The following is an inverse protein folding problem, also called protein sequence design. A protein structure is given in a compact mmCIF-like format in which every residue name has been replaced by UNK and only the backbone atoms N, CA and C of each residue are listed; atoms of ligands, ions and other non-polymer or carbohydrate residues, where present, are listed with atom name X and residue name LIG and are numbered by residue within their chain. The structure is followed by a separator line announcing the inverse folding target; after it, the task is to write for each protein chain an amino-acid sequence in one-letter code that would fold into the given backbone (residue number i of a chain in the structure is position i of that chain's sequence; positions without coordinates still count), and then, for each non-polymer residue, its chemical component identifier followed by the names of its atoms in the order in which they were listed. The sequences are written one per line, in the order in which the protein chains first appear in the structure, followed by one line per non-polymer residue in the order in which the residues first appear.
data_IF_008231862141
#
_entry.id   IF_008231862141
#
_cell.length_a   1.000
_cell.length_b   1.000
_cell.length_c   1.000
_cell.angle_alpha   90.00
_cell.angle_beta   90.00
_cell.angle_gamma   90.00
#
_symmetry.space_group_name_H-M   'P 1'
#
loop_
_entity.id
_entity.type
_entity.pdbx_description
1 polymer ?
#
# COMPACT_ATOMS: atom_id res chain seq x y z
N UNK A 1 -19.04 13.05 -15.42
CA UNK A 1 -19.49 12.45 -14.77
C UNK A 1 -19.34 12.67 -13.03
N UNK A 2 -19.45 13.84 -12.74
CA UNK A 2 -19.66 14.36 -10.91
C UNK A 2 -20.42 13.61 -9.89
N UNK A 3 -21.20 12.46 -9.61
CA UNK A 3 -21.87 12.06 -8.86
C UNK A 3 -21.69 12.68 -7.30
N UNK A 4 -22.69 13.51 -7.14
CA UNK A 4 -22.55 13.90 -5.42
C UNK A 4 -21.71 14.31 -4.59
N UNK A 5 -22.20 15.49 -3.80
CA UNK A 5 -21.77 16.06 -2.90
C UNK A 5 -21.06 15.71 -1.92
N UNK A 6 -21.01 14.01 -1.98
CA UNK A 6 -20.29 13.46 -0.73
C UNK A 6 -19.99 11.97 -1.47
N UNK A 7 -18.81 11.99 -1.54
CA UNK A 7 -18.65 10.46 -2.16
C UNK A 7 -17.50 10.11 -1.22
N UNK A 8 -17.63 8.57 -0.57
CA UNK A 8 -17.05 7.74 -0.17
C UNK A 8 -16.80 6.75 -1.00
N UNK A 9 -15.45 6.65 -1.44
CA UNK A 9 -15.09 5.40 -2.40
C UNK A 9 -14.10 4.66 -0.58
N UNK A 10 -15.31 3.29 -0.91
CA UNK A 10 -14.73 1.88 -0.09
C UNK A 10 -13.96 1.37 -0.83
N UNK A 11 -12.44 1.40 -1.22
CA UNK A 11 -11.82 0.46 -2.51
C UNK A 11 -11.84 -0.87 -1.15
N UNK A 12 -12.04 -1.84 -1.09
CA UNK A 12 -12.13 -2.81 0.06
C UNK A 12 -11.14 -3.82 -1.01
N UNK A 13 -9.40 -3.51 -0.03
CA UNK A 13 -8.55 -4.55 -0.37
C UNK A 13 -8.67 -5.84 -0.22
N UNK A 14 -8.84 -6.97 -0.99
CA UNK A 14 -8.69 -8.05 -1.11
C UNK A 14 -8.41 -8.76 -2.56
N UNK A 15 -6.87 -8.89 -2.35
CA UNK A 15 -6.11 -9.96 -3.30
C UNK A 15 -7.05 -11.29 -2.80
N UNK A 16 -8.11 -11.54 -3.69
CA UNK A 16 -8.73 -13.12 -3.83
C UNK A 16 -7.73 -13.56 -4.43
N UNK A 17 -7.19 -15.06 -3.38
CA UNK A 17 -5.89 -15.70 -4.21
C UNK A 17 -6.04 -16.23 -5.65
N UNK A 18 -6.42 -15.66 -6.64
CA UNK A 18 -6.58 -16.37 -7.89
C UNK A 18 -6.52 -15.35 -8.54
N UNK A 19 -6.02 -13.95 -8.32
CA UNK A 19 -5.67 -12.97 -9.57
C UNK A 19 -4.02 -12.25 -9.53
N UNK A 20 -2.84 -12.42 -10.15
CA UNK A 20 -2.57 -11.82 -10.71
C UNK A 20 -1.55 -10.16 -10.50
N UNK A 21 -3.23 -9.64 -10.60
CA UNK A 21 -3.35 -8.52 -10.45
C UNK A 21 -2.85 -7.56 -8.56
N UNK A 22 -1.97 -7.35 -8.60
CA UNK A 22 -2.22 -6.36 -7.66
C UNK A 22 -2.67 -5.25 -7.12
N UNK A 23 -3.72 -5.34 -5.75
CA UNK A 23 -4.30 -3.79 -6.12
C UNK A 23 -3.03 -3.07 -4.98
N UNK A 24 -3.82 -1.79 -5.53
CA UNK A 24 -3.32 -0.50 -4.72
C UNK A 24 -3.50 -0.67 -3.13
N UNK A 25 -5.22 -0.61 -3.36
CA UNK A 25 -5.87 -0.42 -2.28
C UNK A 25 -5.92 1.21 -1.39
N UNK A 26 -5.67 1.97 -1.96
CA UNK A 26 -6.29 3.56 -1.57
C UNK A 26 -7.99 3.84 -1.48
N UNK A 27 -7.63 3.70 -0.68
CA UNK A 27 -8.92 4.07 0.60
C UNK A 27 -9.22 5.78 0.41
N UNK A 28 -10.24 6.40 -0.18
CA UNK A 28 -10.45 7.93 0.49
C UNK A 28 -11.56 8.43 0.00
N UNK A 29 -12.26 9.57 0.92
CA UNK A 29 -12.96 10.19 1.15
C UNK A 29 -13.15 11.17 0.67
N UNK A 30 -14.26 11.52 0.38
CA UNK A 30 -14.29 13.17 -0.68
C UNK A 30 -15.62 13.88 -0.34
N UNK A 31 -15.33 15.09 0.23
CA UNK A 31 -16.41 15.69 0.51
C UNK A 31 -16.58 17.01 -0.72
N UNK A 32 -17.63 17.08 -0.92
CA UNK A 32 -17.93 18.76 -2.07
C UNK A 32 -16.89 18.89 -3.18
N UNK A 33 -16.29 17.63 -3.19
CA UNK A 33 -14.96 17.79 -4.44
C UNK A 33 -13.69 17.74 -3.70
N UNK A 34 -13.69 18.50 -2.66
CA UNK A 34 -12.12 17.87 -1.92
C UNK A 34 -12.05 16.64 -1.10
N UNK A 35 -10.57 16.75 -1.35
CA UNK A 35 -10.14 15.27 -0.64
C UNK A 35 -10.01 15.36 0.39
N UNK A 36 -10.81 14.79 2.01
CA UNK A 36 -10.47 14.71 3.17
C UNK A 36 -10.38 13.64 4.32
N UNK A 37 -9.77 12.44 3.38
CA UNK A 37 -8.78 11.34 3.85
C UNK A 37 -8.19 10.74 2.57
N UNK A 38 -7.02 10.56 2.73
CA UNK A 38 -6.37 9.24 2.13
C UNK A 38 -5.70 8.22 2.38
N UNK A 39 -6.00 6.85 2.27
CA UNK A 39 -5.19 5.77 2.76
C UNK A 39 -4.03 5.24 2.34
N UNK A 40 -2.92 4.71 2.59
CA UNK A 40 -1.99 4.55 1.73
C UNK A 40 -2.09 3.52 0.53
N UNK A 41 -1.59 4.23 -0.65
CA UNK A 41 -1.56 3.05 -1.72
C UNK A 41 -0.59 2.00 -1.96
N UNK A 42 0.52 1.42 -1.21
CA UNK A 42 1.21 0.56 -0.90
C UNK A 42 2.02 0.20 1.04
N UNK A 43 0.54 -0.59 1.22
CA UNK A 43 0.95 -1.01 2.60
C UNK A 43 0.93 -2.48 2.61
N UNK A 44 1.82 -3.01 3.80
CA UNK A 44 1.85 -4.16 4.41
C UNK A 44 0.84 -4.38 5.44
N UNK A 45 0.18 -3.45 6.09
CA UNK A 45 -1.20 -3.33 7.09
C UNK A 45 -2.15 -4.34 6.27
N UNK A 46 -2.57 -5.57 6.83
CA UNK A 46 -3.56 -6.11 6.43
C UNK A 46 -5.33 -5.75 6.50
N UNK A 47 -5.13 -4.77 7.44
CA UNK A 47 -6.16 -3.99 7.34
C UNK A 47 -5.81 -2.20 7.63
N UNK A 48 -6.65 -1.39 6.65
CA UNK A 48 -6.30 0.13 6.97
C UNK A 48 -7.92 1.06 7.27
N UNK A 49 -7.82 1.61 8.15
CA UNK A 49 -9.25 1.84 8.34
C UNK A 49 -9.11 3.78 8.51
N UNK A 50 -9.88 3.90 7.43
CA UNK A 50 -10.08 5.86 7.36
C UNK A 50 -11.43 6.42 7.62
N UNK A 51 -11.09 7.41 8.63
CA UNK A 51 -12.71 7.81 9.21
C UNK A 51 -12.68 9.98 8.80
N UNK A 52 -13.73 10.03 8.85
CA UNK A 52 -13.43 11.69 8.86
C UNK A 52 -14.77 12.10 9.10
N UNK A 53 -14.84 13.27 10.37
CA UNK A 53 -15.83 13.86 10.48
C UNK A 53 -16.22 14.79 9.52
N UNK A 54 -17.75 14.42 9.08
CA UNK A 54 -18.43 15.32 7.81
C UNK A 54 -19.35 15.91 8.24
N UNK A 55 -19.65 17.20 8.57
CA UNK A 55 -21.42 18.20 8.56
C UNK A 55 -22.02 18.02 7.00
N UNK A 56 -23.01 17.13 7.39
CA UNK A 56 -24.48 16.98 6.51
C UNK A 56 -24.98 18.19 5.90
N UNK A 57 -24.94 18.97 7.24
CA UNK A 57 -25.57 19.90 6.54
C UNK A 57 -24.98 20.97 5.63
N UNK A 58 -23.88 21.22 5.76
CA UNK A 58 -22.88 21.67 4.97
C UNK A 58 -22.95 21.27 3.50
N UNK A 59 -22.83 19.80 3.30
CA UNK A 59 -23.04 19.24 1.98
C UNK A 59 -24.77 19.09 1.32
N UNK A 60 -25.80 19.48 1.91
CA UNK A 60 -27.33 19.58 1.78
C UNK A 60 -26.90 20.97 1.53
N UNK A 61 -26.30 22.32 2.11
CA UNK A 61 -26.58 23.65 1.62
C UNK A 61 -25.58 23.52 0.43
N UNK A 62 -24.29 23.01 0.21
CA UNK A 62 -24.12 22.69 -1.07
C UNK A 62 -24.54 22.83 -2.69
N UNK A 63 -25.45 21.37 -2.44
CA UNK A 63 -26.45 20.98 -3.39
C UNK A 63 -27.18 21.55 -3.81
N UNK A 64 -27.97 22.37 -2.74
CA UNK A 64 -28.97 23.69 -3.41
C UNK A 64 -28.30 24.98 -3.77
N UNK A 65 -27.22 25.13 -3.52
CA UNK A 65 -26.58 26.22 -4.09
C UNK A 65 -26.20 25.67 -5.83
N UNK A 66 -26.28 24.49 -6.19
CA UNK A 66 -26.05 23.94 -7.73
C UNK A 66 -27.15 23.57 -8.40
N UNK A 67 -27.38 24.82 -9.43
CA UNK A 67 -28.72 24.75 -9.84
C UNK A 67 -29.00 23.09 -10.67
N UNK A 68 -27.99 22.68 -11.50
CA UNK A 68 -27.62 21.66 -12.32
C UNK A 68 -27.96 20.17 -11.66
N UNK A 69 -27.44 20.56 -10.31
CA UNK A 69 -28.02 19.00 -9.35
C UNK A 69 -29.66 18.62 -9.50
N UNK A 70 -30.47 20.02 -9.27
CA UNK A 70 -31.61 20.02 -8.46
C UNK A 70 -32.51 19.61 -10.04
N UNK A 71 -31.95 19.78 -11.05
CA UNK A 71 -32.73 19.66 -12.45
C UNK A 71 -32.36 18.01 -12.95
N UNK A 72 -30.98 17.35 -12.69
CA UNK A 72 -30.74 16.23 -12.52
C UNK A 72 -31.78 15.58 -11.41
N UNK A 73 -31.90 15.80 -10.20
CA UNK A 73 -32.73 14.96 -9.24
C UNK A 73 -34.01 14.87 -9.70
N UNK A 74 -34.79 16.07 -10.61
CA UNK A 74 -35.84 16.07 -11.15
C UNK A 74 -36.23 15.25 -12.07
N UNK A 75 -35.42 14.57 -12.83
CA UNK A 75 -35.71 13.60 -13.77
C UNK A 75 -35.23 12.07 -13.34
N UNK A 76 -34.91 11.97 -12.18
CA UNK A 76 -34.76 10.58 -11.21
C UNK A 76 -36.20 9.93 -10.88
N UNK A 77 -36.36 9.16 -11.27
CA UNK A 77 -37.50 8.02 -10.80
C UNK A 77 -37.30 7.76 -9.16
N UNK A 78 -37.96 7.33 -8.03
CA UNK A 78 -37.74 7.13 -6.92
C UNK A 78 -36.89 6.07 -6.43
N UNK A 79 -35.90 6.53 -5.56
CA UNK A 79 -35.58 5.63 -5.35
C UNK A 79 -35.49 4.45 -4.04
N UNK A 80 -35.41 3.18 -4.04
CA UNK A 80 -36.19 2.51 -3.12
C UNK A 80 -35.41 2.84 -1.62
N UNK A 81 -36.33 3.11 -1.02
CA UNK A 81 -35.59 3.35 0.39
C UNK A 81 -35.84 2.13 1.78
N UNK A 82 -35.10 2.13 2.48
CA UNK A 82 -35.32 1.05 3.71
C UNK A 82 -35.25 1.80 4.96
N UNK A 83 -36.64 2.23 5.52
CA UNK A 83 -36.46 2.83 6.58
C UNK A 83 -35.63 2.19 8.20
N UNK A 84 -34.59 2.79 8.40
CA UNK A 84 -33.90 2.28 9.50
C UNK A 84 -33.97 3.40 10.88
N UNK A 85 -34.23 2.47 12.04
CA UNK A 85 -34.35 3.11 13.32
C UNK A 85 -33.03 3.37 13.85
N UNK A 86 -32.11 3.99 13.45
CA UNK A 86 -30.96 4.02 13.36
C UNK A 86 -30.37 5.81 12.76
N UNK A 87 -29.95 6.63 14.24
CA UNK A 87 -29.28 8.00 13.77
C UNK A 87 -27.61 8.09 13.58
N UNK A 88 -27.59 8.00 12.36
CA UNK A 88 -25.81 8.28 12.04
C UNK A 88 -25.52 9.62 12.45
N UNK A 89 -26.03 10.80 12.27
CA UNK A 89 -25.41 11.51 13.17
C UNK A 89 -25.38 11.69 15.07
N UNK A 90 -24.33 12.27 15.36
CA UNK A 90 -23.97 12.73 16.85
C UNK A 90 -24.36 14.29 17.03
N UNK A 91 -24.97 14.28 18.14
CA UNK A 91 -25.66 15.76 18.56
C UNK A 91 -24.20 16.74 18.74
N UNK A 92 -24.21 17.95 18.13
CA UNK A 92 -22.96 18.66 18.11
C UNK A 92 -22.60 18.77 19.45
N UNK A 93 -21.42 18.79 19.66
CA UNK A 93 -21.09 19.05 20.70
C UNK A 93 -19.30 19.88 20.72
N UNK A 94 -19.09 20.70 21.68
CA UNK A 94 -18.48 21.69 21.56
C UNK A 94 -16.84 21.12 21.27
N UNK A 95 -16.61 21.59 20.05
CA UNK A 95 -14.83 20.63 19.85
C UNK A 95 -15.06 19.99 19.05
N UNK A 96 -16.32 19.93 18.33
CA UNK A 96 -16.46 18.90 17.15
C UNK A 96 -16.10 20.04 15.73
N UNK A 97 -15.08 20.04 15.11
CA UNK A 97 -14.49 20.26 13.74
C UNK A 97 -14.46 19.37 12.65
N UNK A 98 -15.45 19.81 11.46
CA UNK A 98 -15.28 18.74 10.18
C UNK A 98 -13.67 18.63 10.19
N UNK A 99 -12.94 17.34 9.58
CA UNK A 99 -12.12 17.10 8.98
C UNK A 99 -11.30 17.90 7.77
N UNK A 100 -10.79 18.68 8.03
CA UNK A 100 -9.85 19.62 6.88
C UNK A 100 -9.78 18.76 5.77
N UNK A 101 -9.80 19.37 4.68
CA UNK A 101 -9.33 19.19 3.49
C UNK A 101 -7.72 18.44 3.17
N UNK A 102 -7.53 17.83 2.66
CA UNK A 102 -5.69 16.70 2.59
C UNK A 102 -5.59 17.25 0.85
N UNK A 103 -4.37 17.31 0.58
CA UNK A 103 -3.51 17.85 -0.67
C UNK A 103 -3.39 16.04 -1.07
N UNK A 104 -3.84 15.46 -2.16
CA UNK A 104 -3.58 14.32 -2.72
C UNK A 104 -2.47 13.93 -2.81
N UNK A 105 -1.88 12.70 -2.20
CA UNK A 105 -0.28 12.90 -2.81
C UNK A 105 -0.71 11.65 -3.49
N UNK A 106 0.55 11.58 -4.83
CA UNK A 106 0.70 10.43 -5.65
C UNK A 106 1.97 10.22 -5.88
N UNK A 107 2.23 8.90 -6.08
CA UNK A 107 3.52 8.52 -5.90
C UNK A 107 4.18 8.74 -7.31
N UNK A 108 5.27 9.14 -7.81
CA UNK A 108 6.24 8.83 -8.66
C UNK A 108 5.85 7.64 -9.43
N UNK A 109 6.06 7.52 -10.66
CA UNK A 109 6.00 6.06 -11.50
C UNK A 109 7.30 4.98 -10.92
N UNK A 110 8.65 5.78 -10.57
CA UNK A 110 9.78 4.78 -9.63
C UNK A 110 9.13 4.40 -8.81
N UNK A 111 8.43 5.36 -7.76
CA UNK A 111 7.87 4.70 -6.75
C UNK A 111 7.19 3.33 -6.83
N UNK A 112 5.82 4.00 -7.54
CA UNK A 112 4.86 2.87 -7.52
C UNK A 112 5.38 1.33 -8.40
N UNK A 113 6.41 1.54 -9.36
CA UNK A 113 7.38 0.12 -9.98
C UNK A 113 7.61 -0.58 -8.61
N UNK A 114 8.72 0.12 -7.60
CA UNK A 114 9.13 -0.16 -6.54
C UNK A 114 8.45 -1.05 -5.56
N UNK A 115 7.09 0.27 -4.83
CA UNK A 115 6.08 -0.41 -3.93
C UNK A 115 4.91 -1.19 -4.61
N UNK A 116 4.41 -1.23 -5.68
CA UNK A 116 3.36 -2.07 -5.80
C UNK A 116 3.82 -4.09 -6.00
N UNK A 117 4.86 -4.10 -6.92
CA UNK A 117 5.23 -5.21 -6.85
C UNK A 117 6.13 -6.06 -5.34
N UNK A 118 6.98 -4.89 -4.68
CA UNK A 118 7.24 -5.20 -3.42
C UNK A 118 6.33 -5.78 -2.35
N UNK A 119 5.11 -5.07 -2.53
CA UNK A 119 3.97 -5.31 -1.75
C UNK A 119 2.90 -6.47 -1.73
N UNK A 120 3.09 -7.10 -3.09
CA UNK A 120 2.70 -8.29 -4.04
C UNK A 120 3.36 -9.40 -3.51
N UNK A 121 4.79 -9.18 -3.42
CA UNK A 121 5.97 -10.22 -3.58
C UNK A 121 6.37 -10.61 -1.44
N UNK A 122 5.60 -9.47 -0.94
CA UNK A 122 5.79 -9.68 0.88
C UNK A 122 4.33 -10.49 0.37
N UNK A 123 3.12 -10.20 0.19
CA UNK A 123 1.40 -11.09 0.31
C UNK A 123 2.08 -12.57 -0.31
N UNK A 124 2.54 -12.65 -1.30
CA UNK A 124 2.88 -13.91 -1.73
C UNK A 124 3.52 -14.97 -0.82
N UNK A 125 4.89 -14.35 -0.30
CA UNK A 125 5.60 -15.45 0.54
C UNK A 125 4.93 -15.25 1.51
N UNK A 126 4.13 -14.32 2.45
CA UNK A 126 3.33 -14.78 3.41
C UNK A 126 2.45 -15.88 3.20
N UNK A 127 1.43 -15.96 2.40
CA UNK A 127 0.72 -16.60 2.16
C UNK A 127 0.83 -17.87 1.19
N UNK A 128 2.11 -17.96 0.55
CA UNK A 128 2.79 -19.30 -0.02
C UNK A 128 3.08 -19.92 1.26
N UNK A 129 3.74 -20.01 1.98
CA UNK A 129 4.48 -20.13 2.90
C UNK A 129 6.00 -20.62 2.88
N UNK A 130 6.24 -20.21 1.50
CA UNK A 130 7.34 -20.21 1.15
C UNK A 130 8.76 -19.36 2.09
N UNK A 131 9.83 -20.03 1.92
CA UNK A 131 11.82 -19.54 3.00
C UNK A 131 11.78 -18.73 2.43
N UNK A 132 11.42 -17.92 1.15
CA UNK A 132 12.45 -17.17 0.06
C UNK A 132 12.41 -17.61 -1.49
N UNK A 133 13.02 -15.98 -2.13
CA UNK A 133 13.10 -15.85 -3.25
C UNK A 133 14.23 -17.13 -3.85
N UNK A 134 14.20 -17.53 -4.71
CA UNK A 134 15.58 -17.88 -6.28
C UNK A 134 15.56 -17.01 -7.22
N UNK A 135 16.51 -16.32 -7.54
CA UNK A 135 16.82 -15.45 -9.03
C UNK A 135 17.91 -15.81 -9.23
N UNK A 136 17.55 -16.43 -10.66
CA UNK A 136 18.93 -16.58 -11.47
C UNK A 136 19.27 -15.28 -11.94
N UNK A 137 20.73 -14.92 -11.53
CA UNK A 137 21.12 -13.59 -12.04
C UNK A 137 22.29 -13.66 -13.25
N UNK A 138 21.50 -12.41 -14.21
CA UNK A 138 21.98 -12.78 -15.32
C UNK A 138 23.57 -11.14 -15.57
N UNK A 139 23.33 -10.71 -14.49
CA UNK A 139 23.87 -9.23 -15.00
C UNK A 139 23.53 -8.29 -15.52
N UNK A 140 22.33 -8.63 -16.38
CA UNK A 140 21.42 -8.06 -17.10
C UNK A 140 20.44 -6.86 -16.42
N UNK A 141 20.05 -5.67 -16.80
CA UNK A 141 18.90 -5.15 -16.33
C UNK A 141 17.69 -5.83 -15.31
N UNK A 142 17.46 -6.21 -16.33
CA UNK A 142 15.82 -7.18 -15.70
C UNK A 142 15.98 -7.91 -14.40
N UNK A 143 16.77 -8.46 -14.46
CA UNK A 143 17.49 -9.43 -13.41
C UNK A 143 17.85 -8.66 -12.13
N UNK A 144 18.60 -7.15 -12.74
CA UNK A 144 19.09 -6.46 -11.14
C UNK A 144 17.87 -5.78 -10.93
N UNK A 145 16.58 -4.90 -12.10
CA UNK A 145 15.61 -4.55 -11.33
C UNK A 145 14.61 -5.92 -9.88
N UNK A 146 14.38 -7.13 -10.45
CA UNK A 146 14.13 -8.00 -9.91
C UNK A 146 14.54 -7.72 -8.44
N UNK A 147 15.85 -8.23 -8.39
CA UNK A 147 16.35 -7.76 -7.02
C UNK A 147 16.46 -6.38 -6.62
N UNK A 148 16.34 -5.47 -6.94
CA UNK A 148 16.01 -4.28 -6.00
C UNK A 148 14.77 -4.07 -5.65
N UNK A 149 13.62 -4.98 -6.26
CA UNK A 149 12.51 -4.59 -5.83
C UNK A 149 12.23 -5.82 -4.52
N UNK A 150 13.02 -7.12 -4.37
CA UNK A 150 13.31 -7.88 -3.23
C UNK A 150 13.91 -7.05 -2.53
N UNK A 151 14.90 -6.15 -2.62
CA UNK A 151 15.10 -5.19 -1.59
C UNK A 151 14.63 -4.10 -1.23
N UNK A 152 14.25 -3.65 -1.71
CA UNK A 152 12.61 -2.79 -1.40
C UNK A 152 11.77 -2.92 -0.64
N UNK A 153 11.47 -4.47 -0.80
CA UNK A 153 10.31 -5.30 0.00
C UNK A 153 10.95 -5.47 0.90
N UNK A 154 12.35 -5.47 1.37
CA UNK A 154 12.96 -5.92 2.55
C UNK A 154 12.65 -4.68 3.84
N UNK A 155 13.34 -3.26 2.97
CA UNK A 155 12.73 -2.55 3.64
C UNK A 155 11.81 -1.98 4.41
N UNK A 156 10.41 -2.25 3.80
CA UNK A 156 9.28 -1.84 3.66
C UNK A 156 8.90 -2.51 4.91
N UNK A 157 9.28 -3.84 4.81
CA UNK A 157 8.70 -4.84 5.99
C UNK A 157 9.62 -4.34 7.56
N UNK A 158 11.09 -4.37 7.09
CA UNK A 158 11.71 -3.28 8.35
C UNK A 158 11.03 -2.04 8.97
N UNK A 159 10.83 -1.03 7.61
CA UNK A 159 9.83 0.12 8.32
C UNK A 159 8.58 0.22 8.49
N UNK A 160 8.11 -0.90 8.39
CA UNK A 160 6.09 -1.48 8.70
C UNK A 160 6.66 -2.09 10.70
N UNK A 161 7.64 -2.70 10.66
CA UNK A 161 8.21 -3.56 11.94
C UNK A 161 8.69 -2.43 13.16
N UNK A 162 9.31 -1.42 12.62
CA UNK A 162 9.72 -0.23 13.53
C UNK A 162 8.61 1.02 13.69
N UNK A 163 7.53 0.69 13.26
CA UNK A 163 6.22 1.12 13.27
C UNK A 163 5.64 0.78 14.37
N UNK A 164 5.65 -0.28 14.77
CA UNK A 164 4.95 -1.30 15.18
C UNK A 164 4.00 -2.44 14.72
N UNK A 165 4.20 -2.71 13.95
CA UNK A 165 3.54 -3.82 12.79
C UNK A 165 3.51 -5.24 13.42
N UNK A 166 2.78 -5.38 14.45
CA UNK A 166 3.02 -6.82 15.11
C UNK A 166 2.72 -8.08 14.48
N UNK A 167 2.21 -8.30 13.16
CA UNK A 167 1.24 -8.92 12.10
C UNK A 167 2.58 -9.09 10.98
N UNK A 168 3.03 -8.24 10.60
CA UNK A 168 4.25 -7.92 9.71
C UNK A 168 5.74 -8.17 10.32
N UNK A 169 5.54 -8.07 11.66
CA UNK A 169 6.33 -8.85 12.50
C UNK A 169 6.23 -10.19 12.52
N UNK A 170 5.13 -10.53 13.14
CA UNK A 170 5.39 -12.05 13.21
C UNK A 170 5.50 -13.06 11.91
N UNK A 171 5.05 -12.42 11.00
CA UNK A 171 5.46 -12.70 9.25
C UNK A 171 6.68 -12.68 9.30
N UNK A 172 7.13 -11.86 9.45
CA UNK A 172 9.23 -11.45 9.37
C UNK A 172 9.74 -12.60 10.11
N UNK A 173 9.28 -12.91 11.23
CA UNK A 173 10.10 -13.74 12.23
C UNK A 173 9.99 -14.86 12.14
N UNK A 174 8.84 -15.83 10.82
CA UNK A 174 8.41 -16.80 11.06
C UNK A 174 8.97 -17.16 9.72
N UNK A 175 8.68 -16.58 8.67
CA UNK A 175 9.50 -16.65 7.25
C UNK A 175 10.96 -16.50 7.21
N UNK A 176 11.75 -15.42 8.06
CA UNK A 176 13.17 -15.26 8.20
C UNK A 176 13.81 -16.04 9.38
N UNK A 177 12.75 -16.84 9.87
CA UNK A 177 13.75 -18.33 10.65
C UNK A 177 13.78 -17.53 11.61
N UNK A 178 13.68 -16.73 12.56
CA UNK A 178 14.82 -16.47 13.15
C UNK A 178 14.68 -16.82 14.31
N UNK A 179 15.33 -17.30 15.31
CA UNK A 179 15.37 -18.00 16.54
C UNK A 179 15.56 -17.27 17.80
N UNK A 180 15.07 -17.63 18.83
CA UNK A 180 15.46 -16.64 20.30
C UNK A 180 14.82 -15.63 20.69
N UNK A 181 13.84 -15.13 19.79
CA UNK A 181 13.52 -13.79 20.05
C UNK A 181 14.59 -12.56 19.33
N UNK A 182 15.16 -13.00 18.54
CA UNK A 182 15.71 -11.79 17.91
C UNK A 182 14.61 -11.31 16.70
N UNK A 183 14.56 -9.95 16.59
CA UNK A 183 13.91 -9.39 15.85
C UNK A 183 14.56 -8.49 14.48
N UNK A 184 13.89 -8.75 13.50
CA UNK A 184 15.06 -8.84 12.03
C UNK A 184 14.93 -6.92 12.27
N UNK A 185 16.08 -6.02 12.43
CA UNK A 185 16.38 -4.48 12.23
C UNK A 185 16.92 -4.32 10.95
N UNK A 186 18.07 -5.01 10.22
CA UNK A 186 18.34 -5.05 9.11
C UNK A 186 18.08 -5.33 8.05
N UNK A 187 17.20 -4.27 7.16
CA UNK A 187 17.13 -4.84 5.81
C UNK A 187 17.52 -6.09 4.85
N UNK A 188 19.39 -5.30 4.85
CA UNK A 188 19.79 -6.20 4.49
C UNK A 188 20.29 -7.71 5.06
N UNK A 189 19.83 -8.17 6.27
CA UNK A 189 19.96 -9.48 7.01
C UNK A 189 18.83 -10.00 6.70
N UNK A 190 17.60 -9.10 6.38
CA UNK A 190 16.00 -10.11 6.25
C UNK A 190 16.70 -10.37 4.74
N UNK A 191 17.08 -9.90 3.62
CA UNK A 191 17.12 -9.96 2.40
C UNK A 191 18.02 -11.13 2.21
N UNK A 192 19.46 -11.39 2.99
CA UNK A 192 20.39 -12.24 2.97
C UNK A 192 19.52 -13.70 3.19
N UNK A 193 18.32 -13.78 3.96
CA UNK A 193 17.81 -15.15 4.32
C UNK A 193 16.45 -15.29 3.38
N UNK A 194 15.88 -14.30 2.68
CA UNK A 194 14.86 -14.42 2.38
C UNK A 194 15.56 -15.05 0.55
N UNK A 195 16.52 -13.90 0.34
CA UNK A 195 16.71 -13.81 -1.36
C UNK A 195 18.01 -14.65 -1.72
N UNK A 196 17.80 -15.76 -2.28
CA UNK A 196 19.00 -16.25 -2.95
C UNK A 196 19.26 -16.07 -4.14
N UNK A 197 20.45 -15.89 -4.83
CA UNK A 197 20.92 -15.43 -6.12
C UNK A 197 22.07 -16.57 -7.15
N UNK A 198 21.12 -16.96 -7.70
CA UNK A 198 22.36 -17.65 -8.65
C UNK A 198 23.22 -17.35 -9.65
N UNK A 199 24.23 -17.34 -10.15
CA UNK A 199 24.97 -16.59 -11.55
C UNK A 199 25.10 -18.45 -12.16
N UNK A 200 24.40 -18.01 -13.03
CA UNK A 200 24.73 -19.64 -14.00
C UNK A 200 24.87 -19.07 -15.01
N UNK A 201 26.60 -19.47 -15.33
CA UNK A 201 27.57 -18.86 -16.25
C UNK A 201 27.54 -20.10 -17.60
N UNK A 202 27.41 -19.95 -18.45
CA UNK A 202 27.74 -20.78 -19.72
C UNK A 202 29.17 -20.26 -20.46
N UNK A 203 29.55 -21.58 -20.78
CA UNK A 203 31.30 -21.62 -21.19
C UNK A 203 31.94 -20.39 -21.66
N UNK A 204 30.91 -19.36 -22.30
CA UNK A 204 31.35 -18.24 -23.57
C UNK A 204 31.60 -16.87 -22.31
N UNK A 205 31.54 -16.76 -21.40
CA UNK A 205 31.46 -15.56 -20.12
C UNK A 205 32.79 -15.71 -19.43
N UNK A 206 33.75 -14.28 -19.74
CA UNK A 206 34.92 -14.17 -18.99
C UNK A 206 34.73 -14.31 -17.35
N UNK A 207 35.55 -15.30 -16.58
CA UNK A 207 35.56 -14.83 -14.98
C UNK A 207 35.07 -14.84 -14.30
N UNK A 208 34.58 -15.83 -13.54
CA UNK A 208 33.88 -15.58 -11.71
C UNK A 208 32.83 -16.56 -11.54
N UNK A 209 32.69 -17.56 -11.37
CA UNK A 209 31.60 -18.21 -10.98
C UNK A 209 31.44 -18.30 -9.53
N UNK A 210 31.16 -17.32 -8.97
CA UNK A 210 30.85 -17.08 -7.33
C UNK A 210 29.66 -16.70 -7.48
N UNK A 211 28.85 -17.23 -6.39
CA UNK A 211 27.78 -16.46 -5.62
C UNK A 211 27.57 -15.23 -5.30
N UNK A 212 27.00 -14.50 -6.16
CA UNK A 212 27.56 -12.72 -6.25
C UNK A 212 26.09 -12.76 -5.07
N UNK A 213 26.66 -12.19 -3.80
CA UNK A 213 25.88 -11.80 -2.65
C UNK A 213 25.60 -10.35 -3.16
N UNK A 214 24.64 -9.71 -3.76
CA UNK A 214 24.48 -8.56 -4.26
C UNK A 214 24.90 -7.09 -3.29
N UNK A 215 25.37 -7.74 -2.03
CA UNK A 215 24.71 -6.32 -0.93
C UNK A 215 26.30 -5.87 -0.35
N UNK A 216 27.08 -5.75 -1.94
CA UNK A 216 28.29 -4.74 -2.24
C UNK A 216 27.74 -3.58 -3.25
N UNK A 217 27.18 -4.08 -3.69
CA UNK A 217 26.38 -3.28 -4.12
C UNK A 217 25.87 -1.33 -3.45
N UNK A 218 26.36 -0.57 -4.31
CA UNK A 218 26.69 0.91 -3.70
C UNK A 218 25.14 1.59 -3.65
N UNK A 219 23.94 0.83 -3.99
CA UNK A 219 22.78 1.16 -3.73
C UNK A 219 21.78 1.24 -2.67
N UNK A 220 22.50 1.31 -1.74
CA UNK A 220 21.75 0.75 -0.23
C UNK A 220 22.61 1.70 0.82
N UNK A 221 23.24 2.50 0.19
CA UNK A 221 24.16 3.42 1.44
C UNK A 221 23.07 4.66 1.33
N UNK A 222 22.45 4.56 2.79
CA UNK A 222 21.62 5.74 3.60
C UNK A 222 22.14 7.00 3.32
N UNK A 223 22.78 7.88 2.40
CA UNK A 223 23.30 9.27 2.87
C UNK A 223 22.75 9.95 1.67
N UNK A 224 22.06 10.20 2.20
CA UNK A 224 20.48 11.77 1.91
C UNK A 224 19.30 10.99 2.12
N UNK A 225 18.60 12.11 2.76
CA UNK A 225 16.75 11.80 3.00
C UNK A 225 16.37 11.81 1.64
N UNK A 226 15.33 11.22 1.57
CA UNK A 226 14.90 10.99 -0.07
C UNK A 226 14.01 12.44 -0.12
N UNK A 227 14.37 12.92 -1.28
CA UNK A 227 13.19 13.95 -1.70
C UNK A 227 12.09 13.18 -2.57
#
# INVERSE_FOLDING_TARGET
MQLGSMLIILIQRNLLFSNIIPLDGCCCIAVNGDLVGQGSQFSLKDVEVLDALVDLDAVSSYRASVSSFREQASHKTNVPFVKVPYKLCQPFRSGMVPTSPVEIMYHCPEEEIAFGPSCWLWDYLRRSQASGFLLPLSGGADSSSVAAIVGCMCQLVIKDIEKGDEQVKADALRIGQYKDGAIPMDSRELAKRLFYTVYMGTENRLMGGQILRIWDCKIFKPESGWC
#
